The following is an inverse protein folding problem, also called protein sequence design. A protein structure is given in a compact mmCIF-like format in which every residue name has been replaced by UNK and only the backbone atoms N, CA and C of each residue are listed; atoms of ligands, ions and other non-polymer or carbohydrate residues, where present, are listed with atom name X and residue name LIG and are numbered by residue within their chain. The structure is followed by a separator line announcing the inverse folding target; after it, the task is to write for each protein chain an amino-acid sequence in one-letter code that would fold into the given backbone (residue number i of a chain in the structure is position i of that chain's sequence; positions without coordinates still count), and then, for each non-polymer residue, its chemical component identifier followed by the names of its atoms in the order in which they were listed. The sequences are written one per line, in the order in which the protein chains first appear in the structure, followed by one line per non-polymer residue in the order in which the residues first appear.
data_IF_538074438170
#
_entry.id   IF_538074438170
#
_cell.length_a   1.000
_cell.length_b   1.000
_cell.length_c   1.000
_cell.angle_alpha   90.00
_cell.angle_beta   90.00
_cell.angle_gamma   90.00
#
_symmetry.space_group_name_H-M   'P 1'
#
loop_
_entity.id
_entity.type
_entity.pdbx_description
1 polymer ?
#
# COMPACT_ATOMS: atom_id res chain seq x y z
N UNK A 1 -24.68 2.50 17.03
CA UNK A 1 -23.05 1.80 17.09
C UNK A 1 -22.56 2.33 18.41
N UNK A 2 -22.49 0.75 18.94
CA UNK A 2 -21.83 0.99 19.96
C UNK A 2 -20.49 1.00 20.13
N UNK A 3 -19.88 1.48 21.22
CA UNK A 3 -18.38 1.92 21.28
C UNK A 3 -17.50 0.67 20.95
N UNK A 4 -18.10 -0.31 21.19
CA UNK A 4 -17.27 -1.76 21.11
C UNK A 4 -17.23 -1.88 19.79
N UNK A 5 -18.04 -2.05 19.25
CA UNK A 5 -18.68 -2.09 17.34
C UNK A 5 -17.58 -0.53 17.13
N UNK A 6 -17.69 0.86 17.12
CA UNK A 6 -16.47 1.46 17.04
C UNK A 6 -15.27 1.08 17.43
N UNK A 7 -14.95 0.71 18.30
CA UNK A 7 -13.33 0.55 18.66
C UNK A 7 -12.59 -0.95 17.73
N UNK A 8 -13.82 -2.16 17.09
CA UNK A 8 -13.24 -3.19 16.63
C UNK A 8 -12.95 -2.36 15.14
N UNK A 9 -13.98 -1.39 14.90
CA UNK A 9 -13.72 -0.59 13.26
C UNK A 9 -12.51 -0.45 13.29
N UNK A 10 -12.10 0.37 14.19
CA UNK A 10 -10.69 1.06 13.93
C UNK A 10 -9.62 0.25 13.93
N UNK A 11 -9.65 -0.72 15.22
CA UNK A 11 -8.60 -1.89 14.85
C UNK A 11 -8.35 -2.50 13.82
N UNK A 12 -9.02 -2.70 13.00
CA UNK A 12 -9.22 -3.45 11.75
C UNK A 12 -8.65 -2.47 10.71
N UNK A 13 -9.24 -1.56 10.81
CA UNK A 13 -8.47 -0.40 9.83
C UNK A 13 -7.38 -0.37 10.12
N UNK A 14 -6.55 -0.21 11.17
CA UNK A 14 -5.01 0.45 11.45
C UNK A 14 -4.48 -0.37 10.32
N UNK A 15 -4.32 -2.13 10.47
CA UNK A 15 -3.79 -2.50 9.62
C UNK A 15 -3.26 -1.78 7.96
N UNK A 16 -4.40 -1.99 7.58
CA UNK A 16 -4.67 -1.43 6.44
C UNK A 16 -4.34 -0.16 6.00
N UNK A 17 -4.14 0.90 6.90
CA UNK A 17 -3.86 2.26 6.77
C UNK A 17 -2.25 2.14 6.68
N UNK A 18 -1.66 1.29 7.42
CA UNK A 18 -0.11 1.33 7.65
C UNK A 18 0.61 0.42 6.94
N UNK A 19 -0.55 -0.11 5.88
CA UNK A 19 0.50 -1.11 5.03
C UNK A 19 0.28 -0.44 3.41
N UNK A 20 -1.08 0.53 3.57
CA UNK A 20 -1.14 1.52 1.98
C UNK A 20 0.28 2.31 2.17
N UNK A 21 0.02 3.35 3.46
CA UNK A 21 1.59 3.96 3.68
C UNK A 21 2.74 3.50 3.25
N UNK A 22 3.04 2.20 4.04
CA UNK A 22 3.81 1.60 3.53
C UNK A 22 4.71 0.59 2.03
N UNK A 23 3.48 0.28 1.13
CA UNK A 23 3.11 0.07 0.08
C UNK A 23 3.60 1.51 -0.90
N UNK A 24 3.03 3.01 -0.60
CA UNK A 24 3.47 3.76 -1.48
C UNK A 24 4.19 4.37 -1.29
N UNK A 25 4.95 4.53 -0.08
CA UNK A 25 6.37 4.88 0.63
C UNK A 25 7.61 3.95 -0.32
N UNK A 26 7.46 2.76 -0.14
CA UNK A 26 8.33 1.65 -0.77
C UNK A 26 8.14 2.30 -2.28
N UNK A 27 7.13 2.58 -3.00
CA UNK A 27 7.35 2.87 -3.99
C UNK A 27 8.10 4.28 -4.89
N UNK A 28 7.41 5.33 -3.54
CA UNK A 28 8.33 6.60 -3.60
C UNK A 28 9.68 6.04 -3.64
N UNK A 29 10.40 5.29 -2.76
CA UNK A 29 11.94 5.40 -2.63
C UNK A 29 12.62 4.63 -3.87
N UNK A 30 11.53 3.50 -4.46
CA UNK A 30 12.34 2.97 -5.09
C UNK A 30 12.58 3.15 -6.95
N UNK A 31 13.70 2.96 -7.20
CA UNK A 31 14.02 3.46 -8.87
C UNK A 31 13.23 1.65 -9.91
N UNK A 32 12.42 2.15 -10.49
CA UNK A 32 11.85 0.99 -11.31
C UNK A 32 12.41 0.88 -12.69
N UNK A 33 13.35 1.35 -13.22
CA UNK A 33 14.09 1.78 -14.29
C UNK A 33 13.51 2.25 -15.19
N UNK A 34 11.91 2.61 -15.18
CA UNK A 34 11.67 3.58 -16.26
C UNK A 34 10.15 3.94 -15.71
N UNK A 35 10.40 5.51 -15.44
CA UNK A 35 9.12 6.22 -15.28
C UNK A 35 8.03 5.26 -15.53
N UNK A 36 7.10 4.76 -16.67
CA UNK A 36 6.11 4.14 -16.72
C UNK A 36 5.90 2.71 -15.79
N UNK A 37 6.26 2.09 -15.48
CA UNK A 37 6.99 1.32 -14.83
C UNK A 37 6.39 1.57 -13.07
N UNK A 38 7.42 2.62 -12.98
CA UNK A 38 7.24 3.29 -11.43
C UNK A 38 5.61 3.83 -11.08
N UNK A 39 4.94 4.66 -12.19
CA UNK A 39 3.50 4.92 -12.50
C UNK A 39 2.77 4.20 -12.12
N UNK A 40 3.03 2.75 -12.92
CA UNK A 40 1.85 1.80 -12.77
C UNK A 40 1.68 1.36 -11.02
N UNK A 41 3.11 0.98 -10.37
CA UNK A 41 3.08 0.65 -9.28
C UNK A 41 2.48 1.45 -8.28
N UNK A 42 2.08 3.22 -8.74
CA UNK A 42 2.26 4.24 -7.98
C UNK A 42 0.58 4.12 -7.91
N UNK A 43 -0.01 3.88 -9.32
CA UNK A 43 -1.76 3.60 -9.33
C UNK A 43 -1.66 2.85 -8.30
N UNK A 44 -1.08 1.31 -8.49
CA UNK A 44 -1.27 -0.15 -7.59
C UNK A 44 -1.62 -0.14 -6.37
N UNK A 45 -0.29 0.43 -5.96
CA UNK A 45 -0.09 1.05 -4.61
C UNK A 45 -1.41 2.03 -3.89
N UNK A 46 -1.34 2.90 -4.62
CA UNK A 46 -2.35 3.93 -4.15
C UNK A 46 -4.00 3.84 -3.71
N UNK A 47 -4.68 2.13 -4.16
CA UNK A 47 -5.85 1.35 -4.00
C UNK A 47 -5.68 1.63 -2.35
N UNK A 48 -6.43 2.36 -1.58
CA UNK A 48 -6.56 1.71 -0.27
C UNK A 48 -6.98 0.43 0.17
N UNK A 49 -6.77 -0.35 0.68
CA UNK A 49 -7.14 -1.68 1.21
C UNK A 49 -6.80 -2.68 0.38
N UNK A 50 -6.80 -2.22 -0.94
CA UNK A 50 -6.41 -3.61 -1.87
C UNK A 50 -5.08 -3.77 -2.56
N UNK A 51 -4.35 -2.08 -2.64
CA UNK A 51 -3.24 -2.11 -3.32
C UNK A 51 -2.40 -2.55 -3.59
N UNK A 52 -1.89 -2.48 -1.56
CA UNK A 52 -0.87 -3.57 -1.05
C UNK A 52 -0.79 -4.77 -1.25
N UNK A 53 -1.75 -5.45 -1.04
CA UNK A 53 -2.66 -6.61 -1.53
C UNK A 53 -1.69 -6.64 -2.66
N UNK A 54 -1.79 -6.41 -3.81
CA UNK A 54 -1.17 -6.69 -4.70
C UNK A 54 0.38 -5.82 -5.35
N UNK A 55 0.42 -4.98 -4.43
CA UNK A 55 1.74 -4.10 -4.53
C UNK A 55 2.92 -5.09 -3.73
N UNK A 56 2.73 -5.70 -2.83
CA UNK A 56 3.44 -6.07 -1.92
C UNK A 56 4.65 -7.66 -2.13
N UNK A 57 3.45 -8.61 -2.63
CA UNK A 57 3.69 -9.60 -3.33
C UNK A 57 4.90 -9.98 -4.73
N UNK A 58 4.14 -8.56 -5.85
CA UNK A 58 4.80 -8.50 -7.14
C UNK A 58 5.61 -7.40 -6.97
N UNK A 59 5.30 -6.13 -6.80
CA UNK A 59 5.83 -5.22 -6.59
C UNK A 59 7.19 -4.39 -6.29
N UNK A 60 6.72 -5.18 -5.24
CA UNK A 60 7.90 -4.73 -3.83
C UNK A 60 9.47 -5.43 -4.60
N UNK A 61 9.57 -6.43 -5.15
CA UNK A 61 10.83 -6.89 -5.54
C UNK A 61 11.45 -6.36 -6.67
N UNK A 62 10.75 -5.86 -7.42
CA UNK A 62 11.01 -5.35 -8.98
C UNK A 62 11.72 -4.36 -9.18
N UNK A 63 11.33 -3.13 -8.00
CA UNK A 63 12.29 -1.67 -7.82
C UNK A 63 13.80 -2.03 -6.79
N UNK A 64 14.60 -1.09 -6.74
CA UNK A 64 15.77 -1.14 -6.43
C UNK A 64 15.74 0.29 -5.61
N UNK A 65 16.37 0.17 -4.41
CA UNK A 65 16.91 1.74 -3.72
C UNK A 65 17.59 1.93 -4.25
#
# INVERSE_FOLDING_TARGET
MDLKTISIFIIVCIPFIVLTIWAITDVAQKDFGTPKKKALWWIIASIPFIGFIIYLPFGFRQGKK
#
